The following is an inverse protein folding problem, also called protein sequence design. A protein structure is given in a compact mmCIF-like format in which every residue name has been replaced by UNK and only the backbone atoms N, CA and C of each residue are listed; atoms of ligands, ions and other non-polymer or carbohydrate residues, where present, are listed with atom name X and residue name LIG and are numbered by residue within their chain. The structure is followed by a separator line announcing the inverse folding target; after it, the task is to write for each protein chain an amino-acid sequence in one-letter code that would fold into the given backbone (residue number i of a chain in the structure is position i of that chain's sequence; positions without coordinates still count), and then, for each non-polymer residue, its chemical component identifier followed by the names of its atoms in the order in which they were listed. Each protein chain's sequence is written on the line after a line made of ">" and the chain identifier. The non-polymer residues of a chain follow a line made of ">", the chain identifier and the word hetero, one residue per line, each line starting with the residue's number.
data_IF_036641150294
#
_entry.id   IF_036641150294
#
_cell.length_a   1.000
_cell.length_b   1.000
_cell.length_c   1.000
_cell.angle_alpha   90.00
_cell.angle_beta   90.00
_cell.angle_gamma   90.00
#
_symmetry.space_group_name_H-M   'P 1'
#
loop_
_entity.id
_entity.type
_entity.pdbx_description
1 polymer ?
#
# COMPACT_ATOMS: atom_id res chain seq x y z
N UNK A 1 10.01 8.64 -16.48
CA UNK A 1 9.35 9.43 -16.23
C UNK A 1 8.96 9.00 -14.85
N UNK A 2 7.58 9.54 -14.20
CA UNK A 2 7.52 9.35 -13.13
C UNK A 2 6.73 7.29 -12.25
N UNK A 3 6.41 7.28 -13.79
CA UNK A 3 6.15 5.81 -13.40
C UNK A 3 7.29 4.95 -13.32
N UNK A 4 8.05 4.91 -13.52
CA UNK A 4 9.12 4.08 -13.47
C UNK A 4 9.96 4.36 -12.03
N UNK A 5 9.60 5.68 -11.91
CA UNK A 5 10.50 5.89 -10.69
C UNK A 5 9.47 5.52 -9.54
N UNK A 6 8.46 5.68 -9.43
CA UNK A 6 7.47 5.26 -8.40
C UNK A 6 7.76 3.47 -8.25
N UNK A 7 6.96 3.02 -9.52
CA UNK A 7 7.22 1.42 -9.98
C UNK A 7 8.80 0.94 -8.88
N UNK A 8 10.02 1.28 -10.19
CA UNK A 8 11.17 1.17 -9.68
C UNK A 8 11.19 0.76 -7.63
N UNK A 9 10.81 2.81 -7.39
CA UNK A 9 11.28 2.66 -5.88
C UNK A 9 10.33 1.69 -4.83
N UNK A 10 8.84 1.13 -5.46
CA UNK A 10 8.39 0.16 -4.79
C UNK A 10 8.83 -1.24 -4.56
N UNK A 11 9.19 -1.85 -6.03
CA UNK A 11 10.38 -3.02 -6.30
C UNK A 11 11.38 -3.06 -5.03
N UNK A 12 11.92 -2.11 -4.87
CA UNK A 12 13.39 -2.09 -4.47
C UNK A 12 12.94 -2.45 -3.13
N UNK A 13 11.86 -1.33 -2.40
CA UNK A 13 11.83 -1.15 -1.12
C UNK A 13 10.88 -2.96 -0.76
N UNK A 14 9.93 -3.16 -1.71
CA UNK A 14 9.25 -4.63 -1.12
C UNK A 14 10.40 -5.73 -1.18
N UNK A 15 11.78 -5.98 -1.65
CA UNK A 15 12.82 -6.77 -1.80
C UNK A 15 13.39 -7.04 -1.02
N UNK A 16 13.88 -5.62 -0.02
CA UNK A 16 14.30 -5.00 1.24
C UNK A 16 13.52 -5.68 2.32
N UNK A 17 12.02 -5.53 2.15
CA UNK A 17 11.73 -6.19 3.29
C UNK A 17 10.92 -7.35 2.96
N UNK A 18 11.00 -8.24 2.32
CA UNK A 18 11.40 -9.51 2.19
C UNK A 18 12.34 -10.47 2.45
N UNK A 19 13.45 -9.81 2.46
CA UNK A 19 15.13 -10.05 2.58
C UNK A 19 15.29 -9.82 4.53
N UNK A 20 14.35 -8.64 4.77
CA UNK A 20 14.51 -8.36 6.21
C UNK A 20 13.68 -8.94 7.56
N UNK A 21 12.89 -9.30 6.77
CA UNK A 21 11.29 -10.74 7.65
C UNK A 21 12.01 -12.03 7.27
N UNK A 22 13.07 -12.60 6.78
CA UNK A 22 13.60 -13.37 7.16
C UNK A 22 12.80 -14.67 7.05
N UNK A 23 12.43 -15.80 8.30
CA UNK A 23 11.94 -17.27 8.44
C UNK A 23 10.47 -16.86 8.86
N UNK A 24 10.09 -15.11 9.22
CA UNK A 24 8.74 -15.04 9.46
C UNK A 24 7.91 -15.25 10.60
N UNK A 25 9.02 -16.34 11.51
CA UNK A 25 8.28 -16.74 12.82
C UNK A 25 8.24 -16.03 13.75
N UNK A 26 7.22 -16.15 14.58
CA UNK A 26 6.42 -15.35 15.51
C UNK A 26 6.04 -13.62 14.87
N UNK A 27 6.01 -13.77 13.95
CA UNK A 27 5.69 -12.43 13.62
C UNK A 27 4.05 -12.24 13.22
N UNK A 28 3.44 -11.40 13.80
CA UNK A 28 1.61 -10.99 13.83
C UNK A 28 1.57 -10.64 12.43
N UNK A 29 0.58 -10.94 11.68
CA UNK A 29 -0.23 -10.93 10.62
C UNK A 29 -1.67 -10.18 10.46
N UNK A 30 -1.64 -9.14 11.03
CA UNK A 30 -2.93 -8.03 11.06
C UNK A 30 -2.89 -7.47 9.99
N UNK A 31 -4.37 -6.29 10.36
CA UNK A 31 -4.64 -5.20 9.63
C UNK A 31 -4.97 -4.28 10.56
N UNK A 32 -4.85 -3.16 10.05
CA UNK A 32 -5.37 -2.14 10.40
C UNK A 32 -6.58 -0.98 10.08
N UNK A 33 -7.04 0.02 11.04
CA UNK A 33 -8.05 0.60 10.67
C UNK A 33 -7.27 1.95 11.15
N UNK A 34 -7.45 2.78 10.03
CA UNK A 34 -7.05 4.16 10.35
C UNK A 34 -8.09 5.63 10.31
N UNK A 35 -8.56 6.27 10.52
CA UNK A 35 -8.94 7.43 10.35
C UNK A 35 -8.34 8.14 9.81
N UNK A 36 -8.32 9.17 9.02
CA UNK A 36 -7.57 10.74 8.55
C UNK A 36 -8.45 11.60 8.33
N UNK A 37 -9.00 12.35 9.23
CA UNK A 37 -10.19 13.63 8.78
C UNK A 37 -11.47 12.93 8.35
N UNK A 38 -11.58 13.26 6.96
CA UNK A 38 -12.72 12.94 6.44
C UNK A 38 -12.75 11.16 5.77
N UNK A 39 -11.60 10.80 5.84
CA UNK A 39 -11.37 9.75 5.46
C UNK A 39 -11.24 8.40 6.25
N UNK A 40 -11.09 7.22 5.94
CA UNK A 40 -11.19 6.13 6.70
C UNK A 40 -10.48 4.83 5.69
N UNK A 41 -9.30 4.50 6.33
CA UNK A 41 -8.55 3.51 5.20
C UNK A 41 -8.21 2.59 6.40
N UNK A 42 -8.61 1.24 5.62
CA UNK A 42 -8.45 -0.20 6.37
C UNK A 42 -7.52 -0.93 5.47
N UNK A 43 -6.00 -1.71 5.95
CA UNK A 43 -5.03 -2.74 5.38
C UNK A 43 -5.72 -3.80 6.19
N UNK A 44 -5.80 -5.06 5.74
CA UNK A 44 -5.47 -6.08 6.18
C UNK A 44 -4.21 -6.80 5.28
N UNK A 45 -3.06 -7.35 6.05
CA UNK A 45 -1.76 -7.53 5.49
C UNK A 45 -1.81 -9.36 6.16
N UNK A 46 -0.85 -10.14 4.92
CA UNK A 46 -0.40 -10.98 5.33
C UNK A 46 0.80 -11.52 4.43
N UNK A 47 2.02 -11.72 5.61
CA UNK A 47 3.08 -12.10 5.12
C UNK A 47 3.16 -13.89 4.55
N UNK A 48 2.13 -13.89 4.35
CA UNK A 48 1.97 -15.75 3.77
C UNK A 48 3.25 -15.83 2.22
N UNK A 49 3.90 -15.24 1.62
CA UNK A 49 4.67 -15.56 1.19
C UNK A 49 3.88 -15.53 -0.62
N UNK A 50 2.34 -15.29 -0.82
CA UNK A 50 1.87 -15.20 -2.24
C UNK A 50 1.27 -13.94 -2.37
N UNK A 51 2.09 -13.33 -3.55
CA UNK A 51 1.77 -11.81 -3.34
C UNK A 51 0.31 -11.92 -4.28
N UNK A 52 -0.51 -10.92 -3.82
CA UNK A 52 -1.94 -10.57 -4.31
C UNK A 52 -2.24 -9.12 -3.42
N UNK A 53 -2.66 -8.23 -4.58
CA UNK A 53 -3.42 -7.10 -3.86
C UNK A 53 -4.93 -7.28 -4.61
N UNK A 54 -5.53 -6.86 -3.38
CA UNK A 54 -6.87 -6.09 -3.44
C UNK A 54 -7.06 -4.80 -2.78
N UNK A 55 -7.39 -3.81 -4.23
CA UNK A 55 -7.52 -2.51 -4.16
C UNK A 55 -8.77 -2.04 -3.84
N UNK A 56 -9.56 -1.42 -3.02
CA UNK A 56 -11.10 -0.77 -2.74
C UNK A 56 -10.94 0.80 -2.65
N UNK A 57 -9.97 1.68 -3.62
CA UNK A 57 -10.19 2.54 -3.36
C UNK A 57 -10.07 3.44 -4.53
N UNK A 58 -10.92 4.62 -4.47
CA UNK A 58 -11.39 4.84 -5.92
C UNK A 58 -10.82 6.83 -5.68
N UNK A 59 -9.77 6.56 -6.36
CA UNK A 59 -9.12 7.91 -6.73
C UNK A 59 -9.95 8.74 -8.07
N UNK A 60 -10.63 10.09 -7.45
CA UNK A 60 -10.91 11.13 -8.79
C UNK A 60 -10.35 12.00 -9.29
N UNK A 61 -9.00 12.64 -8.60
CA UNK A 61 -8.28 13.66 -8.96
C UNK A 61 -7.48 12.90 -10.65
N UNK A 62 -6.71 12.82 -11.11
CA UNK A 62 -5.94 13.07 -11.64
C UNK A 62 -4.60 12.69 -10.94
N UNK A 63 -4.21 14.20 -10.27
CA UNK A 63 -2.97 13.93 -9.68
C UNK A 63 -3.46 14.37 -7.65
N UNK A 64 -2.09 14.08 -7.02
CA UNK A 64 -1.89 14.85 -6.12
C UNK A 64 -0.35 15.01 -5.74
N UNK A 65 -0.60 16.24 -5.68
CA UNK A 65 1.11 16.96 -6.11
C UNK A 65 1.35 16.62 -7.52
N UNK A 66 2.98 15.84 -7.80
CA UNK A 66 3.76 15.65 -8.55
C UNK A 66 3.13 14.37 -8.93
N UNK A 67 2.40 13.56 -8.37
CA UNK A 67 2.02 11.67 -8.20
C UNK A 67 0.75 11.66 -9.05
N UNK A 68 0.66 10.97 -10.53
CA UNK A 68 -0.80 10.78 -11.01
C UNK A 68 -1.13 9.44 -10.03
N UNK A 69 -2.30 9.75 -9.30
CA UNK A 69 -3.48 9.05 -8.81
C UNK A 69 -3.29 7.60 -8.97
N UNK A 70 -3.25 7.47 -10.49
CA UNK A 70 -3.03 5.78 -10.99
C UNK A 70 -1.89 5.05 -10.83
N UNK A 71 -0.62 5.65 -10.57
CA UNK A 71 0.19 4.86 -9.43
C UNK A 71 0.05 4.70 -8.46
N UNK A 72 -0.79 5.27 -7.45
CA UNK A 72 -0.62 4.57 -6.11
C UNK A 72 -0.98 3.21 -5.98
N UNK A 73 -2.16 2.73 -6.92
CA UNK A 73 -2.72 1.29 -7.13
C UNK A 73 -0.87 0.64 -8.09
N UNK A 74 -0.68 1.15 -8.87
CA UNK A 74 1.12 0.90 -9.38
C UNK A 74 2.33 0.35 -8.05
N UNK A 75 2.27 1.26 -7.26
CA UNK A 75 2.83 1.19 -6.61
C UNK A 75 2.29 0.50 -5.01
N UNK A 76 1.43 -0.22 -4.78
CA UNK A 76 1.14 -1.22 -3.75
C UNK A 76 1.15 -2.40 -4.55
N UNK A 77 0.98 -3.04 -5.81
CA UNK A 77 1.11 -3.85 -6.78
C UNK A 77 2.50 -4.34 -6.65
N UNK A 78 3.42 -3.80 -7.31
CA UNK A 78 4.93 -4.18 -7.25
C UNK A 78 5.26 -4.43 -5.36
N UNK A 79 4.88 -3.36 -4.62
CA UNK A 79 5.29 -3.61 -3.63
C UNK A 79 4.66 -4.33 -3.02
N UNK A 80 3.27 -5.25 -3.10
CA UNK A 80 3.14 -6.63 -2.48
C UNK A 80 3.78 -7.55 -3.68
N UNK A 81 4.22 -7.44 -4.85
CA UNK A 81 4.81 -8.68 -5.58
C UNK A 81 6.27 -8.61 -5.08
N UNK A 82 6.96 -7.94 -5.02
CA UNK A 82 8.37 -7.93 -4.47
C UNK A 82 8.22 -8.31 -3.34
N UNK A 83 7.81 -8.06 -2.26
CA UNK A 83 7.39 -8.21 -0.67
C UNK A 83 7.20 -9.91 -0.43
N UNK A 84 6.18 -10.16 -1.72
CA UNK A 84 5.35 -11.93 -1.45
C UNK A 84 4.14 -11.61 -0.44
N UNK A 85 4.01 -10.04 -0.29
CA UNK A 85 2.76 -10.20 0.80
C UNK A 85 0.83 -10.20 -0.49
N UNK A 86 0.70 -10.61 0.95
CA UNK A 86 -1.10 -10.29 0.40
C UNK A 86 -1.50 -8.74 0.92
N UNK A 87 -2.16 -7.61 0.12
CA UNK A 87 -2.58 -6.55 0.79
C UNK A 87 -4.12 -6.51 0.24
N UNK A 88 -4.69 -6.35 1.38
CA UNK A 88 -6.56 -5.54 0.86
C UNK A 88 -6.08 -4.48 1.75
N UNK A 89 -6.22 -3.30 0.55
CA UNK A 89 -6.31 -2.30 0.81
C UNK A 89 -8.37 -1.64 0.36
N UNK A 90 -8.73 -1.16 1.56
CA UNK A 90 -10.11 -0.45 1.10
C UNK A 90 -9.29 1.52 1.91
N UNK A 91 -9.99 2.43 1.04
CA UNK A 91 -10.27 3.87 1.42
C UNK A 91 -11.61 4.20 0.98
N UNK A 92 -11.97 5.59 2.07
CA UNK A 92 -13.20 5.69 2.08
C UNK A 92 -13.09 7.31 2.10
N UNK A 93 -13.83 8.41 1.56
CA UNK A 93 -13.17 9.69 2.12
C UNK A 93 -13.42 10.66 0.79
N UNK A 94 -13.70 12.13 0.91
CA UNK A 94 -14.13 12.73 -0.31
C UNK A 94 -12.38 13.55 -0.83
N UNK A 95 -11.45 13.72 0.40
CA UNK A 95 -10.39 14.28 0.12
C UNK A 95 -9.16 13.10 -0.23
N UNK A 96 -8.95 13.10 -1.66
CA UNK A 96 -8.04 12.47 -2.33
C UNK A 96 -6.63 12.35 -1.41
N UNK A 97 -6.14 13.29 -0.79
CA UNK A 97 -5.21 13.48 -0.47
C UNK A 97 -5.15 12.64 1.13
N UNK A 98 -6.03 12.85 1.48
CA UNK A 98 -6.35 12.31 3.08
C UNK A 98 -6.33 10.49 2.87
N UNK A 99 -6.96 10.39 1.78
CA UNK A 99 -7.41 8.90 1.38
C UNK A 99 -5.74 7.94 1.37
N UNK A 100 -5.15 8.48 0.46
CA UNK A 100 -3.40 8.35 -0.37
C UNK A 100 -2.71 8.00 1.21
N UNK A 101 -2.79 9.18 2.12
CA UNK A 101 -1.73 9.28 3.35
C UNK A 101 -2.22 8.29 4.64
N UNK A 102 -3.89 8.40 4.20
CA UNK A 102 -4.39 7.36 6.00
C UNK A 102 -3.89 6.27 4.99
N UNK A 103 -3.89 5.33 3.79
CA UNK A 103 -3.58 4.05 3.20
C UNK A 103 -2.27 3.69 3.69
N UNK A 104 -1.77 4.99 3.28
CA UNK A 104 0.27 4.62 3.92
C UNK A 104 0.81 4.79 5.20
N UNK A 105 -0.04 5.79 6.32
CA UNK A 105 -0.23 5.06 7.75
C UNK A 105 -0.70 4.08 8.09
N UNK A 106 -1.64 3.29 7.89
CA UNK A 106 -2.44 2.17 8.07
C UNK A 106 -1.42 1.20 7.49
N UNK A 107 -0.61 1.15 6.61
CA UNK A 107 0.58 -0.17 6.23
C UNK A 107 1.53 0.19 7.01
N UNK A 108 1.88 1.37 7.15
CA UNK A 108 3.13 1.25 8.28
C UNK A 108 2.78 0.80 9.68
N UNK A 109 1.23 0.86 10.38
CA UNK A 109 1.46 0.54 11.33
C UNK A 109 0.52 -1.30 11.10
N UNK A 110 0.77 -1.90 10.26
CA UNK A 110 0.47 -3.59 10.33
C UNK A 110 1.14 -4.23 10.57
#
# INVERSE_FOLDING_TARGET
>A
DEHHTIEDTAIALGEALLKALGDKRGIERYGFLLPMDDSLCQIALDFGGRPWLVWDAEFKRERIGDVPTEMFFHFFKSLSDAARINLNIKAEGTNEHHKIEGIFKALAHS
#
